data_IF_962407828695
#
_entry.id   IF_962407828695
#
_cell.length_a   1.000
_cell.length_b   1.000
_cell.length_c   1.000
_cell.angle_alpha   90.00
_cell.angle_beta   90.00
_cell.angle_gamma   90.00
#
_symmetry.space_group_name_H-M   'P 1'
#
loop_
_entity.id
_entity.type
_entity.pdbx_description
1 polymer ?
#
# COMPACT_ATOMS: atom_id res chain seq x y z
N UNK A 1 56.08 20.86 -3.32
CA UNK A 1 54.51 21.63 -3.20
C UNK A 1 53.35 20.60 -3.68
N UNK A 2 52.99 20.11 -2.46
CA UNK A 2 51.95 19.26 -3.02
C UNK A 2 50.69 20.23 -2.78
N UNK A 3 49.92 20.32 -3.67
CA UNK A 3 48.24 20.62 -3.76
C UNK A 3 47.56 19.55 -3.46
N UNK A 4 46.99 19.58 -2.14
CA UNK A 4 45.79 19.27 -1.47
C UNK A 4 44.70 19.76 -2.32
N UNK A 5 44.03 18.95 -3.09
CA UNK A 5 42.48 19.05 -3.70
C UNK A 5 41.29 18.67 -2.71
N UNK A 6 41.02 19.40 -2.00
CA UNK A 6 39.88 19.52 -0.96
C UNK A 6 38.20 18.77 -2.19
N UNK A 7 38.26 17.91 -1.94
CA UNK A 7 36.63 17.34 -2.31
C UNK A 7 35.73 18.01 -1.69
N UNK A 8 34.89 19.14 -2.47
CA UNK A 8 33.80 19.56 -1.96
C UNK A 8 33.13 18.33 -1.80
N UNK A 9 32.25 18.58 -0.39
CA UNK A 9 31.14 17.48 -0.24
C UNK A 9 29.73 18.34 -0.86
N UNK A 10 29.38 17.67 -2.19
CA UNK A 10 28.17 18.63 -2.51
C UNK A 10 26.99 17.78 -1.11
N UNK A 11 26.45 19.19 -0.88
CA UNK A 11 25.59 19.43 0.31
C UNK A 11 24.30 18.40 -0.34
N UNK A 12 23.77 17.44 0.67
CA UNK A 12 22.41 16.68 0.19
C UNK A 12 21.66 17.65 0.10
N UNK A 13 20.72 17.23 -1.18
CA UNK A 13 19.73 18.18 -2.01
C UNK A 13 18.94 17.69 -1.04
N UNK A 14 18.40 18.90 -0.23
CA UNK A 14 17.03 18.73 0.39
C UNK A 14 15.89 18.73 -0.01
N UNK A 15 14.98 17.22 -0.25
CA UNK A 15 13.31 17.70 -0.22
C UNK A 15 13.26 15.99 -1.18
N UNK A 16 13.91 16.27 -1.69
CA UNK A 16 13.38 14.75 -3.14
C UNK A 16 13.65 13.20 -2.57
N UNK A 17 12.12 13.10 -2.55
CA UNK A 17 12.13 11.53 -1.81
C UNK A 17 11.72 10.80 -2.99
N UNK A 18 11.73 9.20 -3.39
CA UNK A 18 11.44 8.40 -4.00
C UNK A 18 10.74 7.37 -3.72
N UNK A 19 9.46 7.23 -3.80
CA UNK A 19 8.68 6.68 -3.09
C UNK A 19 7.47 5.27 -4.13
N UNK A 20 8.08 4.20 -3.84
CA UNK A 20 7.26 3.42 -4.25
C UNK A 20 5.75 2.96 -4.16
N UNK A 21 4.57 3.04 -4.58
CA UNK A 21 3.43 2.99 -4.39
C UNK A 21 2.77 1.82 -4.70
N UNK A 22 2.83 0.45 -4.40
CA UNK A 22 2.39 -0.96 -4.86
C UNK A 22 0.90 -0.97 -5.39
N UNK A 23 0.26 -1.49 -6.07
CA UNK A 23 -0.97 -1.33 -6.77
C UNK A 23 -1.68 -0.30 -6.99
N UNK A 24 -0.68 0.57 -7.42
CA UNK A 24 -1.19 1.88 -7.90
C UNK A 24 -2.23 2.15 -9.13
N UNK A 25 -2.57 1.18 -9.93
CA UNK A 25 -3.43 1.01 -11.06
C UNK A 25 -4.69 0.66 -10.53
N UNK A 26 -4.82 0.13 -9.14
CA UNK A 26 -6.07 -0.48 -8.91
C UNK A 26 -7.12 0.76 -8.71
N UNK A 27 -8.14 0.54 -7.42
CA UNK A 27 -9.24 1.28 -7.23
C UNK A 27 -8.71 2.42 -6.00
N UNK A 28 -7.80 2.05 -4.87
CA UNK A 28 -7.35 2.38 -3.93
C UNK A 28 -6.34 3.22 -4.28
N UNK A 29 -5.18 2.62 -5.09
CA UNK A 29 -4.09 3.04 -5.31
C UNK A 29 -4.03 3.84 -6.11
N UNK A 30 -4.70 4.00 -7.18
CA UNK A 30 -5.02 5.48 -7.99
C UNK A 30 -5.15 6.68 -7.38
N UNK A 31 -5.75 6.29 -6.45
CA UNK A 31 -6.36 7.52 -5.44
C UNK A 31 -4.62 8.55 -4.61
N UNK A 32 -4.55 7.16 -3.75
CA UNK A 32 -3.23 7.37 -3.06
C UNK A 32 -1.94 8.04 -4.26
N UNK A 33 -1.88 7.53 -5.58
CA UNK A 33 -1.01 8.21 -6.34
C UNK A 33 -0.97 9.32 -6.86
N UNK A 34 -2.46 8.94 -6.94
CA UNK A 34 -3.09 10.51 -7.72
C UNK A 34 -2.38 11.98 -6.33
N UNK A 35 -2.70 11.52 -5.14
CA UNK A 35 -2.88 12.23 -3.62
C UNK A 35 -1.16 12.59 -3.89
N UNK A 36 -0.38 12.07 -4.38
CA UNK A 36 1.60 11.84 -3.74
C UNK A 36 1.75 12.78 -4.78
N UNK A 37 1.37 12.31 -6.24
CA UNK A 37 2.33 13.18 -7.38
C UNK A 37 1.64 14.77 -7.63
N UNK A 38 0.28 14.89 -6.73
CA UNK A 38 -0.14 16.45 -6.73
C UNK A 38 0.46 16.77 -5.32
N UNK A 39 0.47 16.47 -4.57
CA UNK A 39 0.66 17.30 -3.17
C UNK A 39 2.10 17.29 -3.09
N UNK A 40 3.21 16.52 -3.63
CA UNK A 40 4.43 16.24 -3.54
C UNK A 40 5.36 16.53 -4.78
N UNK A 41 5.13 17.51 -5.00
CA UNK A 41 5.68 18.04 -6.77
C UNK A 41 7.16 17.88 -6.33
N UNK A 42 8.08 17.66 -4.84
CA UNK A 42 9.51 17.39 -5.04
C UNK A 42 9.65 15.85 -4.97
N UNK A 43 8.36 14.95 -4.87
CA UNK A 43 8.90 13.39 -4.58
C UNK A 43 9.14 13.25 -6.09
N UNK A 44 9.48 11.63 -6.30
CA UNK A 44 9.19 10.67 -7.51
C UNK A 44 8.58 9.75 -7.17
N UNK A 45 7.47 9.75 -7.78
CA UNK A 45 6.15 8.32 -7.54
C UNK A 45 6.19 7.23 -8.47
N UNK A 46 7.27 6.07 -8.16
CA UNK A 46 6.90 4.63 -8.89
C UNK A 46 6.09 4.12 -8.38
N UNK A 47 4.72 4.31 -9.58
CA UNK A 47 3.11 3.39 -9.16
C UNK A 47 4.32 1.60 -9.99
N UNK A 48 4.29 0.87 -9.05
CA UNK A 48 4.57 -0.36 -9.52
C UNK A 48 3.13 -1.27 -9.22
N UNK A 49 2.94 -1.67 -10.58
CA UNK A 49 1.38 -2.46 -10.80
C UNK A 49 1.84 -3.80 -11.68
N UNK A 50 1.27 -5.10 -11.66
CA UNK A 50 1.35 -6.15 -12.22
C UNK A 50 0.35 -5.82 -13.81
N UNK A 51 -0.95 -5.32 -13.46
CA UNK A 51 -1.60 -4.70 -14.58
C UNK A 51 -2.21 -6.09 -14.15
N UNK A 52 -2.94 -6.63 -13.28
CA UNK A 52 -4.07 -8.02 -13.21
C UNK A 52 -5.47 -7.48 -13.37
N UNK A 53 -6.19 -7.78 -13.20
CA UNK A 53 -7.82 -7.72 -13.39
C UNK A 53 -8.38 -6.71 -13.01
N UNK A 54 -7.66 -6.08 -11.62
CA UNK A 54 -8.13 -4.70 -10.96
C UNK A 54 -7.19 -3.71 -11.77
N UNK A 55 -6.05 -3.90 -11.82
CA UNK A 55 -5.03 -3.10 -12.29
C UNK A 55 -5.59 -2.24 -13.93
N UNK A 56 -5.73 -1.05 -13.55
CA UNK A 56 -6.46 -0.23 -15.13
C UNK A 56 -5.64 1.05 -15.13
N UNK A 57 -4.88 1.62 -15.81
CA UNK A 57 -3.98 2.89 -16.34
C UNK A 57 -5.07 4.28 -16.23
N UNK A 58 -6.09 3.87 -17.02
CA UNK A 58 -6.67 4.91 -17.20
C UNK A 58 -7.34 5.46 -15.55
N UNK A 59 -7.07 4.95 -14.60
CA UNK A 59 -7.71 5.54 -13.24
C UNK A 59 -6.52 6.81 -13.29
N UNK A 60 -5.22 6.87 -14.17
CA UNK A 60 -4.19 7.81 -13.37
C UNK A 60 -4.22 8.61 -15.16
N UNK A 61 -4.98 8.77 -16.11
CA UNK A 61 -4.57 9.74 -17.02
C UNK A 61 -4.61 11.28 -17.04
N UNK A 62 -5.22 11.60 -15.30
CA UNK A 62 -5.04 12.78 -14.90
C UNK A 62 -3.57 13.53 -14.54
N UNK A 63 -2.84 12.15 -13.93
CA UNK A 63 -1.26 12.43 -13.98
C UNK A 63 -0.56 11.68 -14.71
N UNK A 64 -0.64 10.55 -15.98
CA UNK A 64 0.09 10.27 -16.64
C UNK A 64 1.53 11.24 -16.68
N UNK A 65 1.04 12.19 -17.62
CA UNK A 65 2.10 12.98 -17.82
C UNK A 65 2.90 13.79 -17.07
N UNK A 66 2.57 13.91 -15.99
CA UNK A 66 3.61 14.65 -14.65
C UNK A 66 5.22 13.72 -14.65
N UNK A 67 5.94 15.00 -14.10
CA UNK A 67 7.20 15.03 -14.60
C UNK A 67 7.97 14.00 -13.55
N UNK A 68 6.79 13.48 -12.25
CA UNK A 68 7.10 12.91 -10.92
C UNK A 68 6.23 11.75 -10.59
N UNK A 69 5.77 11.47 -12.52
CA UNK A 69 5.19 10.18 -11.96
C UNK A 69 5.82 8.94 -12.91
N UNK A 70 5.96 8.01 -12.39
CA UNK A 70 6.99 6.95 -12.92
C UNK A 70 6.02 5.72 -13.22
N UNK A 71 5.38 5.15 -14.07
CA UNK A 71 4.79 3.50 -14.23
C UNK A 71 5.67 2.95 -14.32
N UNK A 72 5.86 1.90 -13.67
CA UNK A 72 6.39 0.03 -13.38
C UNK A 72 5.57 -1.21 -13.66
N UNK A 73 5.62 -1.38 -14.39
CA UNK A 73 5.06 -2.51 -14.73
C UNK A 73 6.36 -3.87 -14.28
N UNK A 74 5.41 -4.22 -12.84
CA UNK A 74 6.29 -5.47 -12.32
C UNK A 74 5.34 -6.71 -11.23
N UNK A 75 5.75 -8.07 -10.91
CA UNK A 75 5.31 -8.08 -9.78
C UNK A 75 5.81 -8.26 -8.43
N UNK A 76 4.94 -8.01 -7.54
CA UNK A 76 5.70 -7.37 -6.18
C UNK A 76 6.68 -9.08 -5.67
N UNK A 77 5.94 -10.21 -6.14
CA UNK A 77 6.55 -11.36 -6.00
C UNK A 77 7.91 -11.80 -6.92
N UNK A 78 8.39 -10.54 -7.56
CA UNK A 78 9.70 -10.77 -8.20
C UNK A 78 10.55 -10.05 -7.43
N UNK A 79 11.54 -10.60 -6.76
CA UNK A 79 12.47 -10.11 -5.36
C UNK A 79 13.44 -9.47 -6.14
N UNK A 80 14.36 -9.69 -7.43
CA UNK A 80 15.07 -9.58 -8.05
C UNK A 80 14.75 -7.79 -8.82
N UNK A 81 13.28 -7.79 -9.50
CA UNK A 81 13.14 -7.04 -10.54
C UNK A 81 12.89 -5.57 -9.19
N UNK A 82 12.15 -6.20 -7.82
CA UNK A 82 12.18 -5.09 -7.16
C UNK A 82 13.07 -4.37 -6.29
N UNK A 83 14.05 -5.43 -6.11
CA UNK A 83 15.33 -5.03 -5.35
C UNK A 83 16.57 -3.94 -6.01
N UNK A 84 16.56 -4.89 -7.39
CA UNK A 84 17.30 -3.77 -8.77
C UNK A 84 16.41 -1.86 -8.82
N UNK A 85 14.88 -2.41 -8.71
CA UNK A 85 14.41 -1.48 -9.13
C UNK A 85 14.41 -0.06 -7.71
N UNK A 86 14.68 -0.74 -6.54
CA UNK A 86 14.98 -0.27 -5.17
C UNK A 86 16.60 0.74 -5.57
N UNK A 87 17.42 -0.18 -5.83
CA UNK A 87 18.61 0.30 -6.14
C UNK A 87 19.03 1.52 -6.84
N UNK A 88 18.06 1.25 -8.29
CA UNK A 88 18.18 1.80 -9.42
C UNK A 88 17.78 3.75 -9.14
N UNK A 89 16.68 3.58 -8.19
CA UNK A 89 15.85 4.94 -8.07
C UNK A 89 16.32 5.10 -6.78
N UNK A 90 16.99 4.55 -6.16
CA UNK A 90 17.30 5.27 -4.54
C UNK A 90 16.12 5.49 -3.32
N UNK A 91 15.65 4.55 -3.76
CA UNK A 91 13.47 4.30 -3.01
C UNK A 91 14.03 4.69 -1.39
N UNK A 92 13.52 5.65 -0.72
CA UNK A 92 13.04 6.29 0.34
C UNK A 92 12.15 5.56 0.84
N UNK A 93 10.91 5.31 0.74
CA UNK A 93 10.11 4.75 0.94
C UNK A 93 8.65 3.79 0.37
N UNK A 94 8.25 3.19 0.98
CA UNK A 94 7.51 2.17 0.03
C UNK A 94 5.77 2.15 0.62
N UNK A 95 4.39 2.64 0.33
CA UNK A 95 3.44 2.42 0.52
C UNK A 95 2.39 0.85 -0.27
N UNK A 96 2.48 0.39 0.48
CA UNK A 96 2.33 -0.71 0.13
C UNK A 96 0.79 -1.75 0.09
N UNK A 97 0.20 -1.13 -1.09
CA UNK A 97 -1.62 -1.80 -1.27
C UNK A 97 -1.82 -2.51 -2.66
N UNK A 98 -0.57 -3.24 -2.86
CA UNK A 98 -1.24 -4.38 -3.70
C UNK A 98 -1.18 -5.70 -3.00
N UNK A 99 -2.46 -6.62 -3.28
CA UNK A 99 -3.05 -7.39 -2.59
C UNK A 99 -4.26 -8.09 -3.34
N UNK A 100 -4.47 -9.53 -3.93
CA UNK A 100 -5.82 -10.10 -4.10
C UNK A 100 -6.73 -9.48 -2.55
N UNK A 101 -7.82 -9.00 -2.94
CA UNK A 101 -9.05 -8.95 -2.05
C UNK A 101 -9.99 -8.94 -2.01
N UNK A 102 -10.29 -9.97 -3.49
CA UNK A 102 -11.67 -10.30 -3.46
C UNK A 102 -12.17 -12.06 -2.53
N UNK A 103 -12.91 -11.62 -1.83
CA UNK A 103 -13.32 -12.74 -0.65
C UNK A 103 -13.09 -14.20 -1.85
N UNK A 104 -14.35 -14.19 -2.52
CA UNK A 104 -15.14 -15.06 -3.78
C UNK A 104 -13.88 -15.89 -4.52
N UNK A 105 -12.85 -14.75 -4.78
CA UNK A 105 -11.63 -15.04 -5.58
C UNK A 105 -10.91 -15.96 -4.32
N UNK A 106 -10.71 -16.15 -3.24
CA UNK A 106 -9.86 -16.49 -2.29
C UNK A 106 -10.53 -17.99 -1.67
N UNK A 107 -11.38 -18.10 -1.53
CA UNK A 107 -12.26 -19.21 -1.37
C UNK A 107 -12.17 -20.47 -2.94
N UNK A 108 -12.10 -19.55 -3.87
CA UNK A 108 -11.95 -20.75 -5.28
C UNK A 108 -10.55 -20.83 -5.55
N UNK A 109 -9.57 -19.48 -5.53
CA UNK A 109 -7.47 -20.31 -5.42
C UNK A 109 -6.90 -19.45 -4.39
N UNK A 110 -6.83 -19.80 -3.11
CA UNK A 110 -5.76 -19.79 -2.50
C UNK A 110 -4.92 -19.69 -2.08
N UNK A 111 -3.94 -20.12 -3.19
CA UNK A 111 -2.49 -20.14 -3.71
C UNK A 111 -2.22 -18.60 -3.96
N UNK A 112 -3.31 -18.57 -5.15
CA UNK A 112 -2.68 -16.95 -5.49
C UNK A 112 -3.32 -15.92 -4.46
N UNK A 113 -3.83 -16.02 -3.75
CA UNK A 113 -3.87 -14.98 -2.66
C UNK A 113 -2.73 -15.43 -1.52
N UNK A 114 -2.05 -16.27 -1.55
CA UNK A 114 -0.99 -16.77 -0.42
C UNK A 114 0.35 -16.21 -1.51
N UNK A 115 0.18 -16.16 -2.43
CA UNK A 115 1.63 -15.92 -3.25
C UNK A 115 1.16 -14.30 -2.92
N UNK A 116 0.50 -13.74 -3.77
CA UNK A 116 0.35 -12.10 -4.04
C UNK A 116 0.46 -12.06 -2.16
N UNK A 117 -0.03 -12.14 -1.35
CA UNK A 117 -0.33 -11.23 -0.29
C UNK A 117 0.50 -11.51 0.95
N UNK A 118 1.18 -12.98 1.03
CA UNK A 118 2.53 -13.45 1.66
C UNK A 118 3.71 -13.05 1.24
N UNK A 119 3.69 -13.95 0.37
CA UNK A 119 5.05 -13.89 -0.77
C UNK A 119 5.21 -13.12 -0.91
N UNK A 120 4.70 -12.34 -1.94
CA UNK A 120 4.84 -10.91 -2.40
C UNK A 120 5.28 -9.73 -1.52
N UNK A 121 4.48 -9.86 -0.43
CA UNK A 121 4.69 -8.53 1.03
C UNK A 121 5.79 -9.32 1.12
N UNK A 122 6.44 -10.29 1.62
CA UNK A 122 7.81 -10.77 1.78
C UNK A 122 8.73 -10.43 1.09
N UNK A 123 8.76 -10.56 0.06
CA UNK A 123 9.06 -10.09 -0.97
C UNK A 123 10.21 -8.59 -1.53
N UNK A 124 8.74 -7.46 -0.84
CA UNK A 124 8.58 -6.11 -0.83
C UNK A 124 9.65 -6.27 0.25
N UNK A 125 8.65 -6.55 1.77
CA UNK A 125 10.15 -6.39 3.25
C UNK A 125 11.57 -6.60 3.07
N UNK A 126 11.72 -8.15 2.07
CA UNK A 126 13.35 -8.41 2.17
C UNK A 126 14.20 -7.68 1.20
N UNK A 127 13.30 -7.12 0.35
CA UNK A 127 14.16 -6.06 -0.38
C UNK A 127 14.33 -5.16 -0.08
N UNK A 128 13.43 -4.34 0.75
CA UNK A 128 13.35 -3.37 1.35
C UNK A 128 14.94 -2.99 2.28
N UNK A 129 14.20 -4.26 3.29
CA UNK A 129 15.79 -4.66 4.26
C UNK A 129 16.81 -4.70 3.58
N UNK A 130 16.82 -5.38 2.70
CA UNK A 130 18.42 -5.68 2.36
C UNK A 130 19.09 -4.32 1.10
N UNK A 131 17.92 -3.49 0.96
CA UNK A 131 18.88 -2.28 0.32
C UNK A 131 18.83 -1.73 1.33
N UNK A 132 18.48 -1.10 2.30
CA UNK A 132 18.20 0.13 3.09
C UNK A 132 19.51 -0.38 4.50
N UNK A 133 19.33 -1.54 4.57
CA UNK A 133 20.73 -2.01 5.37
C UNK A 133 22.09 -1.97 4.37
N UNK A 134 21.80 -1.56 3.40
CA UNK A 134 23.61 -1.36 2.32
C UNK A 134 23.63 -0.56 2.41
N UNK A 135 22.86 0.86 2.77
CA UNK A 135 23.11 2.33 3.08
C UNK A 135 23.53 2.83 4.09
N UNK A 136 24.84 3.88 3.94
CA UNK A 136 25.43 4.18 5.08
C UNK A 136 24.23 4.62 6.21
N UNK A 137 23.38 5.50 5.82
CA UNK A 137 21.88 5.77 7.28
C UNK A 137 21.15 4.76 7.52
N UNK A 138 21.05 3.46 6.49
CA UNK A 138 20.25 2.58 6.88
C UNK A 138 19.05 3.09 6.79
N UNK A 139 18.30 2.43 8.19
CA UNK A 139 16.48 3.13 8.33
C UNK A 139 16.49 4.35 8.64
N UNK A 140 17.56 4.86 8.35
CA UNK A 140 16.60 6.60 9.34
C UNK A 140 16.18 7.70 7.68
N UNK A 141 15.13 8.08 8.41
CA UNK A 141 14.47 8.80 7.29
C UNK A 141 13.54 7.63 5.99
N UNK A 142 13.86 6.23 6.60
CA UNK A 142 12.96 5.32 5.05
C UNK A 142 11.97 5.15 5.88
N UNK A 143 10.66 4.41 4.94
CA UNK A 143 9.39 4.02 5.79
C UNK A 143 8.94 2.95 4.91
N UNK A 144 8.61 1.45 5.21
CA UNK A 144 7.37 0.81 4.82
C UNK A 144 5.84 1.25 5.39
N UNK A 145 5.00 1.55 4.49
CA UNK A 145 3.95 1.43 5.21
C UNK A 145 3.13 0.60 4.24
N UNK A 146 2.64 -0.60 4.99
CA UNK A 146 1.97 -1.93 4.76
C UNK A 146 0.10 -1.47 4.68
N UNK A 147 -0.38 -1.11 4.12
CA UNK A 147 -2.49 -1.10 3.94
C UNK A 147 -2.30 -2.84 4.09
N UNK A 148 -2.88 -2.60 5.42
CA UNK A 148 -3.63 -3.99 6.01
C UNK A 148 -5.41 -3.99 6.04
N UNK A 149 -5.98 -4.65 6.68
CA UNK A 149 -7.23 -4.37 6.30
C UNK A 149 -7.63 -4.72 7.98
N UNK A 150 -9.28 -4.16 7.99
CA UNK A 150 -9.74 -4.88 9.74
C UNK A 150 -10.23 -6.04 9.38
N UNK A 151 -10.12 -6.99 8.29
CA UNK A 151 -10.71 -8.36 8.51
C UNK A 151 -9.59 -9.28 9.24
N UNK A 152 -8.31 -8.98 9.83
CA UNK A 152 -7.87 -9.41 10.18
C UNK A 152 -8.02 -9.52 11.81
N UNK A 153 -9.18 -8.42 12.39
CA UNK A 153 -9.79 -8.55 13.67
C UNK A 153 -10.77 -9.74 13.35
N UNK A 154 -11.23 -10.26 12.42
CA UNK A 154 -12.51 -11.09 12.32
C UNK A 154 -13.62 -10.11 12.21
N UNK A 155 -14.98 -10.86 13.14
CA UNK A 155 -16.68 -10.70 13.02
C UNK A 155 -16.53 -9.38 14.38
N UNK A 156 -16.85 -8.45 14.00
CA UNK A 156 -17.46 -8.21 15.14
C UNK A 156 -18.94 -8.30 15.67
N UNK A 157 -18.93 -9.43 16.38
CA UNK A 157 -20.48 -10.05 17.43
C UNK A 157 -21.25 -8.57 17.45
N UNK A 158 -22.40 -8.67 16.56
CA UNK A 158 -23.51 -7.78 16.73
C UNK A 158 -24.38 -8.57 17.88
N UNK A 159 -24.42 -7.59 19.00
CA UNK A 159 -25.16 -7.86 19.79
C UNK A 159 -26.70 -7.63 19.25
N UNK A 160 -27.87 -8.17 18.91
CA UNK A 160 -28.82 -7.69 18.95
C UNK A 160 -29.58 -7.46 20.35
N UNK A 161 -29.90 -6.15 20.97
CA UNK A 161 -31.03 -6.31 21.81
C UNK A 161 -31.85 -7.02 21.65
N UNK A 162 -32.43 -7.90 22.35
CA UNK A 162 -33.97 -8.99 22.16
C UNK A 162 -35.02 -7.81 21.67
N UNK A 163 -35.56 -7.82 20.08
CA UNK A 163 -36.46 -6.71 19.78
C UNK A 163 -36.61 -6.59 19.20
N UNK A 164 -35.17 -5.72 18.44
CA UNK A 164 -34.60 -5.07 17.99
C UNK A 164 -34.30 -5.80 16.09
N UNK A 165 -34.95 -5.34 15.45
CA UNK A 165 -34.76 -5.91 13.43
C UNK A 165 -33.71 -5.29 13.36
N UNK A 166 -32.96 -5.79 12.57
CA UNK A 166 -31.89 -5.46 11.92
C UNK A 166 -31.84 -4.42 10.94
N UNK A 167 -30.97 -3.47 10.79
CA UNK A 167 -31.36 -2.08 9.81
C UNK A 167 -31.55 -2.26 8.50
N UNK A 168 -31.56 -3.69 7.84
CA UNK A 168 -31.25 -4.15 6.46
C UNK A 168 -33.27 -4.79 6.43
N UNK A 169 -33.97 -4.78 7.40
CA UNK A 169 -35.34 -5.43 6.66
C UNK A 169 -35.50 -4.02 5.76
N UNK A 170 -36.16 -4.86 4.95
CA UNK A 170 -36.94 -3.66 3.73
C UNK A 170 -37.92 -3.25 3.78
N UNK A 171 -38.49 -2.93 4.81
CA UNK A 171 -39.32 -2.08 5.07
C UNK A 171 -39.09 -0.38 5.10
N UNK A 172 -38.58 0.68 3.97
CA UNK A 172 -38.47 1.96 4.02
C UNK A 172 -39.69 2.23 4.68
N UNK A 173 -40.38 2.98 6.20
CA UNK A 173 -41.25 4.01 6.51
C UNK A 173 -40.43 4.73 7.30
N UNK A 174 -40.18 6.19 7.33
CA UNK A 174 -40.19 7.71 7.91
C UNK A 174 -38.74 7.48 8.69
N UNK A 175 -38.19 8.89 7.72
CA UNK A 175 -37.00 9.20 7.96
C UNK A 175 -36.28 9.33 9.41
N UNK A 176 -35.90 8.86 10.24
CA UNK A 176 -34.95 8.85 11.46
C UNK A 176 -33.62 7.62 11.17
N UNK A 177 -32.74 7.72 11.05
CA UNK A 177 -31.53 7.18 10.99
C UNK A 177 -31.43 7.18 11.88
N UNK A 178 -31.68 6.08 13.39
CA UNK A 178 -30.81 6.23 14.46
C UNK A 178 -29.54 4.70 14.21
N UNK A 179 -28.86 5.17 13.78
CA UNK A 179 -27.98 4.25 13.69
C UNK A 179 -27.63 3.98 15.10
N UNK A 180 -28.25 2.98 15.69
CA UNK A 180 -27.82 1.53 16.79
C UNK A 180 -27.45 0.58 16.11
N UNK A 181 -25.81 0.95 15.47
CA UNK A 181 -24.44 0.13 15.16
C UNK A 181 -24.63 0.04 16.55
N UNK A 182 -23.65 -1.38 17.02
CA UNK A 182 -23.55 -2.01 18.42
C UNK A 182 -22.23 -1.02 18.94
N UNK A 183 -21.79 -0.81 19.79
CA UNK A 183 -20.88 -0.37 21.12
C UNK A 183 -19.54 -0.43 20.34
N UNK A 184 -19.39 -2.09 19.71
CA UNK A 184 -18.30 -2.36 19.87
C UNK A 184 -17.59 -2.24 18.42
N UNK A 185 -15.95 -1.29 18.34
CA UNK A 185 -15.27 -1.07 17.15
C UNK A 185 -14.48 -1.43 17.21
N UNK A 186 -13.36 -1.94 16.41
CA UNK A 186 -12.17 -2.31 16.52
C UNK A 186 -11.48 -1.70 16.90
N UNK A 187 -10.43 -1.97 17.72
CA UNK A 187 -9.53 -1.02 18.54
C UNK A 187 -7.81 -1.71 18.46
N UNK A 188 -7.31 -1.27 18.21
CA UNK A 188 -5.29 -1.65 17.99
C UNK A 188 -5.56 -2.93 19.32
N UNK A 189 -6.12 -2.66 20.24
CA UNK A 189 -5.52 -3.93 21.62
C UNK A 189 -6.31 -5.05 21.14
N UNK A 190 -7.33 -5.26 20.26
CA UNK A 190 -7.96 -6.51 20.27
C UNK A 190 -6.95 -7.17 18.99
N UNK A 191 -7.03 -9.17 19.63
CA UNK A 191 -6.37 -10.01 19.20
C UNK A 191 -6.74 -10.31 17.71
N UNK A 192 -5.59 -10.06 16.53
CA UNK A 192 -6.38 -10.65 15.03
C UNK A 192 -6.90 -12.22 14.87
N UNK A 193 -7.89 -12.12 14.48
CA UNK A 193 -9.15 -13.82 14.74
C UNK A 193 -9.51 -13.47 13.34
N UNK A 194 -8.57 -13.95 11.88
CA UNK A 194 -9.24 -13.61 10.71
C UNK A 194 -10.15 -15.28 10.38
N UNK A 195 -11.38 -14.65 9.82
CA UNK A 195 -12.21 -15.42 9.50
C UNK A 195 -12.03 -15.47 8.33
N UNK A 196 -11.42 -15.66 7.31
CA UNK A 196 -11.16 -15.62 5.46
C UNK A 196 -9.70 -15.49 5.31
N UNK A 197 -9.86 -17.04 4.62
CA UNK A 197 -8.01 -17.00 4.25
C UNK A 197 -7.04 -16.01 3.84
#
# INVERSE_FOLDING_TARGET
MSTNQTKSSQGAKKGTRNIIITGGAGFIGSHVVRLFVNKYSDYEIYNLDKLTYAGNLANLKDVEDKPNYHFVKADICDFERVYALMQEKEIDGIIHLAAESHVDRSIKDPFTFAQTNVMGTLSMLQAAKLYWESLPEKWEGKRFYHISTDEVYGALEMTHPAGVEPPFSTKASSGEHHLAYGTKFFTEDLKYQPHSP
#
